data_IF_623896676164
#
_entry.id   IF_623896676164
#
_cell.length_a   1.000
_cell.length_b   1.000
_cell.length_c   1.000
_cell.angle_alpha   90.00
_cell.angle_beta   90.00
_cell.angle_gamma   90.00
#
_symmetry.space_group_name_H-M   'P 1'
#
loop_
_entity.id
_entity.type
_entity.pdbx_description
1 polymer ?
#
# COMPACT_ATOMS: atom_id res chain seq x y z
N UNK A 1 9.72 -21.03 -8.16
CA UNK A 1 8.58 -19.74 -7.78
C UNK A 1 9.60 -18.50 -7.87
N UNK A 2 9.19 -17.61 -8.10
CA UNK A 2 9.93 -16.53 -8.60
C UNK A 2 11.24 -15.42 -7.58
N UNK A 3 11.77 -15.01 -8.26
CA UNK A 3 12.86 -14.55 -7.01
C UNK A 3 12.17 -13.25 -6.75
N UNK A 4 12.16 -12.50 -5.35
CA UNK A 4 11.81 -11.48 -4.60
C UNK A 4 11.86 -10.45 -4.98
N UNK A 5 13.16 -10.49 -5.27
CA UNK A 5 13.90 -9.16 -6.45
C UNK A 5 13.29 -9.20 -7.45
N UNK A 6 13.15 -10.42 -8.78
CA UNK A 6 12.67 -10.28 -9.77
C UNK A 6 11.62 -9.74 -9.79
N UNK A 7 10.71 -10.15 -9.03
CA UNK A 7 9.16 -9.62 -8.58
C UNK A 7 9.08 -8.39 -8.17
N UNK A 8 9.80 -7.90 -7.70
CA UNK A 8 10.27 -6.66 -7.18
C UNK A 8 10.25 -5.75 -8.16
N UNK A 9 11.46 -6.01 -8.93
CA UNK A 9 11.97 -5.26 -10.58
C UNK A 9 10.92 -5.02 -11.09
N UNK A 10 10.00 -6.46 -11.50
CA UNK A 10 9.46 -6.39 -12.88
C UNK A 10 7.99 -5.96 -12.46
N UNK A 11 7.22 -6.47 -11.37
CA UNK A 11 5.96 -6.27 -11.43
C UNK A 11 5.88 -5.14 -10.06
N UNK A 12 6.98 -5.40 -9.37
CA UNK A 12 5.88 -3.83 -7.96
C UNK A 12 6.60 -2.64 -8.66
N UNK A 13 7.28 -2.31 -8.81
CA UNK A 13 8.29 -1.11 -9.15
C UNK A 13 7.37 -0.32 -10.54
N UNK A 14 7.12 -1.30 -11.38
CA UNK A 14 6.23 -0.34 -12.71
C UNK A 14 5.03 -0.51 -12.28
N UNK A 15 4.55 -1.53 -11.61
CA UNK A 15 2.76 -1.29 -11.30
C UNK A 15 2.84 0.41 -9.94
N UNK A 16 3.82 0.65 -9.25
CA UNK A 16 3.73 1.44 -8.54
C UNK A 16 4.30 2.70 -9.26
N UNK A 17 5.21 2.54 -9.99
CA UNK A 17 5.33 3.95 -11.35
C UNK A 17 4.08 4.31 -11.88
N UNK A 18 3.30 3.33 -12.74
CA UNK A 18 1.88 3.44 -13.21
C UNK A 18 0.97 4.16 -12.54
N UNK A 19 0.64 4.10 -11.45
CA UNK A 19 -0.32 4.57 -10.21
C UNK A 19 0.38 6.14 -9.82
N UNK A 20 1.76 5.99 -9.82
CA UNK A 20 2.54 7.44 -9.38
C UNK A 20 1.79 8.27 -10.76
N UNK A 21 2.05 7.57 -12.06
CA UNK A 21 1.84 8.77 -13.00
C UNK A 21 0.17 8.82 -12.85
N UNK A 22 -0.47 7.71 -12.75
CA UNK A 22 -2.10 8.64 -12.79
C UNK A 22 -2.14 8.24 -10.93
N UNK A 23 -1.94 8.93 -10.45
CA UNK A 23 -2.14 8.94 -8.79
C UNK A 23 -3.70 9.00 -8.21
N UNK A 24 -4.91 9.28 -9.00
CA UNK A 24 -5.92 9.29 -8.85
C UNK A 24 -6.82 8.04 -9.40
N UNK A 25 -6.08 6.96 -10.34
CA UNK A 25 -6.94 6.26 -10.56
C UNK A 25 -7.04 4.72 -9.37
N UNK A 26 -8.22 4.47 -8.69
CA UNK A 26 -8.26 3.40 -7.73
C UNK A 26 -7.88 2.42 -8.00
N UNK A 27 -7.96 1.89 -9.42
CA UNK A 27 -8.01 0.83 -9.91
C UNK A 27 -6.30 0.33 -10.16
N UNK A 28 -5.55 1.09 -10.18
CA UNK A 28 -3.97 1.41 -10.22
C UNK A 28 -3.15 1.14 -8.89
N UNK A 29 -3.98 2.13 -7.86
CA UNK A 29 -4.05 2.11 -6.68
C UNK A 29 -3.63 1.14 -5.77
N UNK A 30 -4.90 -0.06 -6.41
CA UNK A 30 -5.13 -1.31 -5.67
C UNK A 30 -4.39 -2.02 -6.28
N UNK A 31 -3.88 -2.04 -7.58
CA UNK A 31 -2.75 -3.15 -8.22
C UNK A 31 -1.70 -2.92 -7.23
N UNK A 32 -1.02 -1.69 -7.38
CA UNK A 32 -0.03 -1.43 -6.78
C UNK A 32 0.27 -1.28 -5.17
N UNK A 33 -1.05 -1.55 -4.38
CA UNK A 33 -1.04 -2.09 -2.80
C UNK A 33 -0.66 -3.12 -2.87
N UNK A 34 -1.83 -3.97 -3.61
CA UNK A 34 -1.72 -5.97 -3.88
C UNK A 34 -0.05 -6.15 -4.02
N UNK A 35 0.81 -5.39 -5.07
CA UNK A 35 1.70 -5.61 -5.70
C UNK A 35 3.02 -5.56 -4.54
N UNK A 36 2.67 -4.36 -4.32
CA UNK A 36 3.71 -4.17 -2.83
C UNK A 36 3.88 -4.82 -1.56
N UNK A 37 2.26 -5.37 -1.25
CA UNK A 37 2.06 -5.83 -0.03
C UNK A 37 2.53 -7.79 -0.22
N UNK A 38 2.26 -8.30 -1.56
CA UNK A 38 2.53 -9.10 -1.81
C UNK A 38 4.51 -10.06 -2.06
N UNK A 39 5.49 -8.85 -1.63
CA UNK A 39 6.70 -8.84 -1.42
C UNK A 39 7.23 -9.53 -0.43
N UNK A 40 6.13 -9.48 0.70
CA UNK A 40 6.47 -10.26 1.87
C UNK A 40 6.44 -11.46 1.61
N UNK A 41 5.50 -12.19 1.06
CA UNK A 41 5.36 -13.41 0.93
C UNK A 41 6.15 -14.14 -0.12
N UNK A 42 6.62 -13.08 -1.30
CA UNK A 42 8.00 -13.68 -2.12
C UNK A 42 9.08 -13.85 -0.97
N UNK A 43 9.73 -12.55 -0.80
CA UNK A 43 10.77 -13.07 0.53
C UNK A 43 10.76 -13.85 1.06
N UNK A 44 9.66 -14.17 1.97
CA UNK A 44 9.84 -15.35 2.65
C UNK A 44 9.67 -16.93 2.25
N UNK A 45 8.94 -16.93 1.26
CA UNK A 45 8.69 -18.30 0.07
C UNK A 45 10.19 -18.16 -0.41
N UNK A 46 10.52 -17.51 -0.62
CA UNK A 46 12.04 -17.56 -1.31
C UNK A 46 13.06 -18.23 -0.35
N UNK A 47 13.41 -17.65 0.99
CA UNK A 47 13.99 -17.73 2.02
C UNK A 47 13.85 -18.81 2.77
N UNK A 48 12.46 -19.53 2.96
CA UNK A 48 11.84 -20.92 3.87
C UNK A 48 11.26 -21.80 2.87
N UNK A 49 12.00 -22.87 2.46
CA UNK A 49 11.92 -23.86 1.64
C UNK A 49 10.23 -24.44 2.53
N UNK A 50 9.75 -24.64 3.26
CA UNK A 50 8.58 -24.79 4.05
C UNK A 50 7.90 -23.71 3.92
N UNK A 51 6.74 -24.23 2.66
CA UNK A 51 5.77 -22.76 2.47
C UNK A 51 4.61 -22.68 4.08
N UNK A 52 4.22 -23.49 4.73
CA UNK A 52 3.70 -23.47 6.13
C UNK A 52 4.60 -22.42 7.02
N UNK A 53 5.87 -22.55 7.05
CA UNK A 53 6.66 -21.98 8.02
C UNK A 53 6.84 -20.66 6.95
N UNK A 54 6.84 -20.43 5.99
CA UNK A 54 7.09 -19.17 5.39
C UNK A 54 5.87 -18.21 5.07
N UNK A 55 4.50 -19.07 5.40
CA UNK A 55 3.37 -18.51 5.38
C UNK A 55 3.15 -17.50 7.14
N UNK A 56 3.59 -18.54 7.81
CA UNK A 56 3.43 -17.93 9.22
C UNK A 56 4.86 -16.80 9.85
N UNK A 57 5.81 -16.95 9.24
CA UNK A 57 6.38 -15.94 9.17
C UNK A 57 6.06 -14.22 7.91
N UNK A 58 5.74 -14.58 7.36
CA UNK A 58 5.14 -13.32 6.50
C UNK A 58 3.97 -12.92 7.45
N UNK A 59 3.27 -13.83 8.29
CA UNK A 59 1.96 -13.51 8.94
C UNK A 59 2.53 -12.59 10.68
N UNK A 60 3.63 -12.85 10.72
CA UNK A 60 4.28 -12.58 12.06
C UNK A 60 5.01 -10.98 11.65
N UNK A 61 5.81 -11.41 10.43
CA UNK A 61 5.99 -9.81 9.63
C UNK A 61 5.04 -8.96 9.80
N UNK A 62 4.08 -9.16 9.14
CA UNK A 62 2.86 -8.21 9.07
C UNK A 62 2.28 -7.20 10.81
N UNK A 63 2.00 -8.73 11.30
CA UNK A 63 1.75 -8.43 12.90
C UNK A 63 2.74 -7.17 13.68
N UNK A 64 4.42 -7.48 13.06
CA UNK A 64 5.75 -6.77 13.91
C UNK A 64 5.36 -5.54 13.49
N UNK A 65 4.69 -5.14 11.91
CA UNK A 65 4.92 -3.93 11.38
C UNK A 65 3.41 -3.20 12.16
N UNK A 66 2.30 -3.59 12.07
CA UNK A 66 1.02 -3.20 12.76
C UNK A 66 1.47 -2.76 14.23
N UNK A 67 2.41 -3.21 15.11
CA UNK A 67 2.55 -3.26 16.28
C UNK A 67 3.46 -1.81 16.25
N UNK A 68 4.18 -1.55 15.31
CA UNK A 68 5.31 -0.64 15.34
C UNK A 68 4.36 0.55 14.54
N UNK A 69 3.12 0.59 14.68
CA UNK A 69 2.43 1.90 13.90
C UNK A 69 3.22 2.22 12.53
N UNK A 70 3.54 1.47 11.85
CA UNK A 70 3.61 1.72 10.43
C UNK A 70 2.45 1.83 9.46
N UNK A 71 1.94 3.09 9.82
CA UNK A 71 0.25 3.58 9.06
C UNK A 71 0.65 3.32 7.74
N UNK A 72 1.93 4.05 6.84
CA UNK A 72 1.77 3.78 5.59
C UNK A 72 1.90 2.26 5.21
N UNK A 73 2.94 0.89 5.60
CA UNK A 73 2.29 -0.34 5.52
C UNK A 73 0.82 -1.00 5.41
N UNK A 74 0.37 -0.46 7.39
CA UNK A 74 -0.89 -0.76 7.03
C UNK A 74 -1.98 -0.83 6.01
N UNK A 75 -1.97 1.00 5.25
CA UNK A 75 -2.78 1.03 5.03
C UNK A 75 -2.63 -0.04 3.47
N UNK A 76 -1.23 -0.10 3.45
CA UNK A 76 -0.95 -0.92 2.09
C UNK A 76 -1.29 -2.18 1.93
N UNK A 77 -1.74 -2.98 3.58
CA UNK A 77 -2.25 -3.87 3.93
C UNK A 77 -3.49 -3.50 3.56
N UNK A 78 -4.23 -2.90 4.06
CA UNK A 78 -5.77 -2.44 3.85
C UNK A 78 -6.39 -2.53 2.61
N UNK A 79 -5.45 -1.82 1.44
CA UNK A 79 -5.80 -2.25 0.01
C UNK A 79 -5.82 -3.76 -0.13
N UNK A 80 -4.56 -3.89 -0.22
CA UNK A 80 -4.25 -5.20 -1.01
C UNK A 80 -5.36 -6.36 -0.22
N UNK A 81 -5.97 -6.28 1.56
CA UNK A 81 -7.02 -7.34 1.44
C UNK A 81 -7.81 -6.82 0.97
N UNK A 82 -8.95 -5.62 0.82
CA UNK A 82 -9.92 -5.53 0.40
C UNK A 82 -10.21 -5.21 -1.19
N UNK A 83 -9.24 -5.60 -1.80
CA UNK A 83 -8.72 -5.97 -3.12
C UNK A 83 -9.27 -7.07 -3.47
N UNK A 84 -9.01 -7.85 -2.21
CA UNK A 84 -9.51 -9.59 -2.17
C UNK A 84 -10.67 -9.46 -1.91
N UNK A 85 -10.83 -9.24 -0.51
CA UNK A 85 -12.12 -9.53 0.30
C UNK A 85 -13.03 -8.53 0.10
N UNK A 86 -14.54 -8.85 -0.68
CA UNK A 86 -15.43 -7.84 -0.56
C UNK A 86 -15.72 -7.31 0.60
N UNK A 87 -15.74 -8.73 1.16
CA UNK A 87 -15.69 -7.86 2.94
C UNK A 87 -14.76 -8.25 3.87
N UNK A 88 -14.44 -7.40 4.43
CA UNK A 88 -13.01 -8.27 5.66
C UNK A 88 -13.92 -8.88 6.32
N UNK A 89 -13.17 -9.92 6.95
CA UNK A 89 -13.45 -10.39 8.56
C UNK A 89 -13.31 -9.35 9.42
N UNK A 90 -14.33 -9.82 10.46
CA UNK A 90 -14.07 -9.30 12.10
C UNK A 90 -12.36 -9.69 12.67
N UNK A 91 -11.73 -10.77 12.00
CA UNK A 91 -10.52 -10.78 12.54
C UNK A 91 -9.79 -10.55 11.60
N UNK A 92 -9.87 -10.15 10.20
CA UNK A 92 -9.28 -9.03 9.48
C UNK A 92 -9.48 -7.74 9.63
N UNK A 93 -9.78 -7.37 10.53
CA UNK A 93 -10.03 -5.80 11.25
C UNK A 93 -8.90 -4.99 10.37
N UNK A 94 -8.88 -4.42 9.40
CA UNK A 94 -8.00 -3.43 9.01
C UNK A 94 -8.62 -2.32 8.89
N UNK A 95 -9.23 -1.83 10.34
CA UNK A 95 -9.76 -0.54 10.33
C UNK A 95 -9.13 0.38 9.98
N UNK A 96 -10.03 1.09 8.99
CA UNK A 96 -9.86 2.05 7.81
C UNK A 96 -10.55 2.22 6.35
N UNK A 97 -10.08 1.00 6.08
CA UNK A 97 -10.97 0.47 4.95
C UNK A 97 -12.52 0.40 4.71
N UNK A 98 -13.06 1.22 4.30
CA UNK A 98 -14.26 1.27 4.17
C UNK A 98 -15.03 2.43 2.86
N UNK A 99 -16.07 1.54 2.33
CA UNK A 99 -16.69 2.40 1.26
C UNK A 99 -16.93 4.15 1.71
N UNK A 100 -16.17 4.79 0.96
CA UNK A 100 -16.81 6.34 1.56
C UNK A 100 -15.32 7.43 1.88
N UNK A 101 -14.56 6.29 2.12
CA UNK A 101 -13.10 7.08 3.29
C UNK A 101 -11.84 7.22 1.82
N UNK A 102 -12.09 6.91 0.92
CA UNK A 102 -11.44 6.89 -0.31
C UNK A 102 -12.31 7.91 -1.58
N UNK A 103 -11.34 9.00 -1.77
CA UNK A 103 -11.45 9.62 -3.04
C UNK A 103 -10.50 10.53 -3.58
N UNK A 104 -10.81 10.87 -4.96
CA UNK A 104 -9.53 10.79 -5.24
C UNK A 104 -9.54 13.06 -4.98
N UNK A 105 -8.60 13.83 -5.48
CA UNK A 105 -8.66 14.91 -4.94
C UNK A 105 -7.71 15.52 -6.09
N UNK A 106 -7.35 16.93 -6.44
CA UNK A 106 -7.33 17.69 -7.21
C UNK A 106 -5.97 18.45 -6.63
N UNK A 107 -5.09 19.15 -7.29
CA UNK A 107 -3.49 20.03 -6.93
C UNK A 107 -4.97 21.15 -6.94
N UNK A 108 -4.33 21.81 -5.51
CA UNK A 108 -4.65 23.50 -5.44
C UNK A 108 -3.94 24.51 -6.33
N UNK A 109 -4.54 24.95 -7.26
CA UNK A 109 -3.90 26.06 -7.70
C UNK A 109 -4.36 27.08 -7.58
N UNK A 110 -3.60 28.46 -7.64
CA UNK A 110 -3.93 29.80 -7.47
C UNK A 110 -5.04 30.02 -8.46
N UNK A 111 -5.92 30.59 -7.61
CA UNK A 111 -7.47 30.90 -8.45
C UNK A 111 -8.74 29.76 -8.77
N UNK A 112 -7.98 28.66 -8.64
CA UNK A 112 -8.78 27.73 -9.06
C UNK A 112 -9.36 26.63 -7.66
N UNK A 113 -10.58 26.45 -7.04
CA UNK A 113 -11.10 25.48 -6.24
C UNK A 113 -11.97 24.70 -6.82
N UNK A 114 -11.56 23.44 -6.63
CA UNK A 114 -12.81 22.59 -7.13
C UNK A 114 -13.62 21.62 -5.19
N UNK A 115 -15.02 22.08 -5.29
CA UNK A 115 -15.72 22.30 -3.74
C UNK A 115 -15.60 20.54 -3.78
N UNK A 116 -14.77 20.67 -2.24
CA UNK A 116 -15.08 18.74 -1.78
C UNK A 116 -13.63 18.46 -2.40
N UNK A 117 -13.28 18.45 -3.40
CA UNK A 117 -12.06 17.57 -4.31
C UNK A 117 -10.79 18.48 -4.20
N UNK A 118 -10.41 19.41 -3.43
CA UNK A 118 -9.18 20.22 -3.60
C UNK A 118 -9.06 20.79 -2.15
N UNK A 119 -7.69 20.76 -1.40
CA UNK A 119 -7.58 21.19 0.04
C UNK A 119 -6.24 22.49 -0.48
N UNK A 120 -6.29 23.61 0.60
CA UNK A 120 -5.24 24.29 0.38
C UNK A 120 -4.02 23.72 1.00
N UNK A 121 -2.86 24.44 -0.52
CA UNK A 121 -1.33 23.55 -0.15
C UNK A 121 -1.28 22.18 -0.36
N UNK A 122 -2.23 21.77 -1.03
CA UNK A 122 -2.16 20.41 -1.72
C UNK A 122 -1.55 20.72 -2.96
N UNK A 123 -0.51 19.81 -3.69
CA UNK A 123 0.53 20.56 -5.01
C UNK A 123 0.17 19.76 -5.86
N UNK A 124 0.08 18.28 -5.25
CA UNK A 124 0.16 17.10 -6.09
C UNK A 124 -1.25 16.46 -6.39
N UNK A 125 -2.50 16.27 -5.62
CA UNK A 125 -3.94 15.76 -5.63
C UNK A 125 -3.60 14.13 -5.38
N UNK A 126 -4.42 13.32 -5.81
CA UNK A 126 -4.53 11.84 -5.25
C UNK A 126 -5.36 11.32 -5.28
N UNK A 127 -5.39 10.01 -4.79
CA UNK A 127 -6.05 9.53 -3.71
C UNK A 127 -6.17 9.70 -2.63
N UNK A 128 -6.86 10.16 -2.07
CA UNK A 128 -6.92 10.64 -0.11
C UNK A 128 -7.72 9.80 0.34
N UNK A 129 -7.35 8.75 1.51
CA UNK A 129 -7.27 7.73 2.48
C UNK A 129 -7.74 8.13 3.77
N UNK A 130 -8.69 8.76 4.17
CA UNK A 130 -8.90 8.85 5.50
C UNK A 130 -8.68 7.73 6.53
N UNK A 131 -8.09 7.44 7.50
CA UNK A 131 -7.38 6.07 8.10
C UNK A 131 -8.32 6.18 9.72
N UNK A 132 -8.12 5.36 10.33
CA UNK A 132 -9.14 5.27 11.74
C UNK A 132 -8.87 6.26 12.69
N UNK A 133 -7.48 6.82 12.41
CA UNK A 133 -7.23 7.90 13.50
C UNK A 133 -7.47 9.06 13.13
N UNK A 134 -8.34 9.27 11.82
CA UNK A 134 -9.00 10.76 11.75
C UNK A 134 -8.41 11.09 10.51
N UNK A 135 -7.07 10.52 10.70
CA UNK A 135 -5.76 10.99 9.43
C UNK A 135 -6.20 11.17 8.29
N UNK A 136 -5.63 11.84 6.94
CA UNK A 136 -5.87 11.49 5.95
C UNK A 136 -4.58 11.54 5.41
N UNK A 137 -4.57 10.40 4.14
CA UNK A 137 -3.48 10.34 3.62
C UNK A 137 -3.40 10.13 2.08
N UNK A 138 -1.97 10.67 1.36
CA UNK A 138 -2.74 10.16 -0.06
C UNK A 138 -1.72 8.95 -0.21
N UNK A 139 -2.35 8.09 -0.85
CA UNK A 139 -2.28 6.77 -1.22
C UNK A 139 -0.89 6.62 -1.46
N UNK A 140 -0.49 7.24 -2.92
CA UNK A 140 0.89 7.01 -4.02
C UNK A 140 2.03 7.16 -2.63
N UNK A 141 1.75 8.59 -1.31
CA UNK A 141 2.77 8.71 -0.74
C UNK A 141 3.12 7.15 0.52
N UNK A 142 1.73 6.87 0.78
CA UNK A 142 1.69 5.29 1.72
C UNK A 142 2.46 4.54 1.10
N UNK A 143 2.26 4.26 -0.17
CA UNK A 143 2.64 3.12 -1.31
C UNK A 143 4.10 3.37 -1.52
N UNK A 144 4.65 4.46 -1.43
CA UNK A 144 6.15 5.21 -1.23
C UNK A 144 6.98 4.60 -0.34
N UNK A 145 6.37 4.97 0.84
CA UNK A 145 7.36 4.77 2.32
C UNK A 145 6.61 3.33 2.85
N UNK A 146 5.78 2.77 2.41
CA UNK A 146 5.83 1.00 2.66
C UNK A 146 7.00 0.34 2.02
N UNK A 147 7.13 0.79 0.26
CA UNK A 147 8.33 0.41 -0.28
C UNK A 147 9.99 0.88 0.51
N UNK A 148 9.76 1.75 0.78
CA UNK A 148 11.02 2.13 1.48
C UNK A 148 11.18 1.30 2.52
N UNK A 149 10.41 1.16 3.36
CA UNK A 149 10.37 0.13 4.44
C UNK A 149 10.83 -1.21 4.51
N UNK A 150 10.06 -1.72 3.01
CA UNK A 150 10.21 -3.29 2.39
C UNK A 150 11.94 -3.40 2.42
N UNK A 151 12.34 -1.80 1.26
CA UNK A 151 13.25 -1.82 0.75
C UNK A 151 14.41 -1.99 1.97
N UNK A 152 14.05 -1.50 3.30
CA UNK A 152 15.20 -1.34 4.43
C UNK A 152 15.02 -2.84 5.09
N UNK A 153 14.09 -3.33 5.39
CA UNK A 153 13.73 -4.59 5.91
C UNK A 153 14.74 -5.63 5.21
N UNK A 154 14.14 -5.56 4.12
CA UNK A 154 14.96 -6.87 3.09
C UNK A 154 15.50 -6.27 1.69
N UNK A 155 17.09 -5.81 2.29
CA UNK A 155 18.01 -5.50 1.63
C UNK A 155 17.86 -6.39 -0.06
N UNK A 156 17.66 -7.84 -0.08
CA UNK A 156 17.71 -8.69 -1.13
C UNK A 156 16.73 -7.76 -2.12
N UNK A 157 16.21 -7.10 -1.92
CA UNK A 157 14.94 -6.62 -2.55
C UNK A 157 15.97 -5.30 -4.29
N UNK A 158 17.11 -5.29 -3.16
CA UNK A 158 17.16 -4.05 -4.14
C UNK A 158 18.95 -4.17 -4.55
N UNK A 159 19.57 -5.24 -4.16
CA UNK A 159 21.32 -5.93 -4.37
C UNK A 159 20.67 -7.18 -5.95
#
# INVERSE_FOLDING_TARGET
>A
MIEANRYYEQIVKPTVEDFVKSNRDLRLGMLACMATFHVVDYVFQNRILDAKKADQEARRFCDKMQKQNNNAFEIVRGFALASKHCRLSRTDSLQGFDSGRTRPTYPSIAGVMRTGATYIGDTEGGLLVEWIDGRKYKLHRAIEKARQTLEHEFPELTQ
#
